data_IF_222349239897
#
_entry.id   IF_222349239897
#
_cell.length_a   1.000
_cell.length_b   1.000
_cell.length_c   1.000
_cell.angle_alpha   90.00
_cell.angle_beta   90.00
_cell.angle_gamma   90.00
#
_symmetry.space_group_name_H-M   'P 1'
#
loop_
_entity.id
_entity.type
_entity.pdbx_description
1 polymer ?
#
# COMPACT_ATOMS: atom_id res chain seq x y z
N UNK A 1 -9.05 -27.76 12.09
CA UNK A 1 -9.88 -26.85 11.08
C UNK A 1 -9.01 -25.84 10.41
N UNK A 2 -8.17 -25.72 9.18
CA UNK A 2 -7.76 -24.64 9.11
C UNK A 2 -8.18 -23.50 8.99
N UNK A 3 -8.14 -22.40 10.16
CA UNK A 3 -8.52 -20.53 9.86
C UNK A 3 -7.55 -20.45 8.33
N UNK A 4 -8.81 -19.82 8.30
CA UNK A 4 -8.65 -19.03 6.63
C UNK A 4 -8.04 -17.82 6.87
N UNK A 5 -7.28 -17.75 7.42
CA UNK A 5 -6.83 -16.03 8.16
C UNK A 5 -6.41 -15.32 6.77
N UNK A 6 -7.08 -15.50 5.73
CA UNK A 6 -6.71 -14.65 4.77
C UNK A 6 -6.40 -12.77 4.24
N UNK A 7 -7.19 -12.55 5.61
CA UNK A 7 -7.09 -10.83 5.73
C UNK A 7 -5.64 -10.17 5.74
N UNK A 8 -4.90 -10.92 6.26
CA UNK A 8 -3.49 -10.73 5.80
C UNK A 8 -2.98 -11.13 4.38
N UNK A 9 -3.34 -11.41 3.42
CA UNK A 9 -2.93 -12.03 2.42
C UNK A 9 -2.82 -10.95 0.91
N UNK A 10 -3.86 -10.62 1.31
CA UNK A 10 -4.45 -10.01 -0.16
C UNK A 10 -3.91 -8.48 0.09
N UNK A 11 -4.07 -7.72 1.10
CA UNK A 11 -4.39 -6.47 1.42
C UNK A 11 -2.92 -6.47 2.17
N UNK A 12 -2.05 -7.31 2.03
CA UNK A 12 0.07 -7.17 2.65
C UNK A 12 -0.06 -5.52 1.93
N UNK A 13 0.18 -5.78 0.62
CA UNK A 13 0.85 -4.53 -0.29
C UNK A 13 0.26 -3.19 0.20
N UNK A 14 -1.28 -3.20 0.33
CA UNK A 14 -1.37 -2.12 0.52
C UNK A 14 -1.79 -1.55 2.21
N UNK A 15 -1.67 -2.20 3.10
CA UNK A 15 -1.20 -2.28 4.54
C UNK A 15 0.19 -1.73 4.43
N UNK A 16 1.10 -2.15 4.08
CA UNK A 16 2.42 -2.01 4.05
C UNK A 16 3.24 -0.47 3.70
N UNK A 17 2.54 -0.13 2.05
CA UNK A 17 2.44 1.14 1.93
C UNK A 17 1.89 1.75 2.56
N UNK A 18 0.57 1.89 2.78
CA UNK A 18 -0.07 2.67 3.86
C UNK A 18 0.61 3.12 5.03
N UNK A 19 1.42 1.88 5.69
CA UNK A 19 2.18 2.13 7.06
C UNK A 19 3.21 2.74 6.66
N UNK A 20 3.86 2.77 5.49
CA UNK A 20 5.19 3.01 5.29
C UNK A 20 4.91 4.91 4.81
N UNK A 21 3.86 5.64 4.42
CA UNK A 21 3.65 6.57 4.03
C UNK A 21 3.32 7.31 5.80
N UNK A 22 2.92 6.33 6.64
CA UNK A 22 2.52 7.12 7.94
C UNK A 22 4.03 7.42 8.75
N UNK A 23 5.09 6.52 8.20
CA UNK A 23 6.38 6.28 8.93
C UNK A 23 7.70 7.14 8.08
N UNK A 24 6.98 8.23 6.96
CA UNK A 24 7.76 8.41 5.77
C UNK A 24 9.00 9.32 6.81
N UNK A 25 8.70 10.34 7.06
CA UNK A 25 9.54 11.05 8.22
C UNK A 25 10.75 10.17 9.02
N UNK A 26 10.22 9.09 9.51
CA UNK A 26 10.96 7.97 10.43
C UNK A 26 12.13 7.62 9.63
N UNK A 27 11.63 6.76 8.59
CA UNK A 27 12.05 6.00 7.47
C UNK A 27 13.27 7.17 6.58
N UNK A 28 13.00 8.27 6.92
CA UNK A 28 14.06 9.33 5.76
C UNK A 28 15.25 9.35 6.44
N UNK A 29 14.70 9.74 8.22
CA UNK A 29 15.97 10.03 9.51
C UNK A 29 16.27 9.01 9.30
N UNK A 30 16.04 7.55 9.33
CA UNK A 30 16.83 6.45 9.30
C UNK A 30 17.79 6.35 8.24
N UNK A 31 17.26 6.49 7.17
CA UNK A 31 17.82 6.10 6.04
C UNK A 31 19.11 6.77 5.69
N UNK A 32 19.19 8.06 5.78
CA UNK A 32 19.88 9.36 5.94
C UNK A 32 20.77 8.90 7.09
N UNK A 33 20.47 8.95 8.01
CA UNK A 33 21.47 8.60 9.17
C UNK A 33 22.63 7.09 8.99
N UNK A 34 21.59 6.40 8.23
CA UNK A 34 22.63 5.08 8.15
C UNK A 34 23.59 4.83 6.63
N UNK A 35 23.22 5.66 6.17
CA UNK A 35 23.77 5.77 4.93
C UNK A 35 25.07 6.32 4.79
N UNK A 36 25.29 7.50 6.22
CA UNK A 36 26.66 8.04 6.12
C UNK A 36 27.24 7.06 7.26
N UNK A 37 26.66 6.10 8.10
CA UNK A 37 27.15 5.49 9.22
C UNK A 37 28.70 5.46 8.63
N UNK A 38 29.26 5.08 9.80
CA UNK A 38 30.99 5.28 10.12
C UNK A 38 31.20 4.37 9.37
N UNK A 39 30.75 2.73 10.06
CA UNK A 39 31.13 1.60 9.37
C UNK A 39 30.64 1.26 8.16
N UNK A 40 31.09 1.10 7.09
CA UNK A 40 30.49 0.95 5.66
C UNK A 40 30.18 -0.36 5.72
N UNK A 41 30.17 -1.33 6.57
CA UNK A 41 29.09 -2.73 7.05
C UNK A 41 27.91 -2.63 7.18
N UNK A 42 27.62 -1.09 7.74
CA UNK A 42 26.46 -1.25 8.88
C UNK A 42 25.50 0.07 7.41
N UNK A 43 26.31 0.45 6.39
CA UNK A 43 25.59 1.01 5.90
C UNK A 43 24.24 0.60 5.04
N UNK A 44 23.22 1.28 4.74
CA UNK A 44 22.18 0.82 3.86
C UNK A 44 23.02 0.86 2.62
N UNK A 45 22.31 -0.33 1.55
CA UNK A 45 22.81 -0.15 0.69
C UNK A 45 22.05 0.99 -0.59
N UNK A 46 22.75 1.29 -1.24
CA UNK A 46 21.73 2.18 -2.76
C UNK A 46 20.52 1.95 -3.40
N UNK A 47 20.47 0.53 -3.56
CA UNK A 47 18.93 0.07 -4.07
C UNK A 47 18.19 -0.07 -2.95
N UNK A 48 18.56 -0.03 -1.42
CA UNK A 48 16.70 0.14 -0.73
C UNK A 48 16.66 1.86 -0.24
N UNK A 49 17.11 2.76 -0.74
CA UNK A 49 16.74 3.74 -0.56
C UNK A 49 15.57 4.24 -1.94
N UNK A 50 14.49 4.89 -0.70
CA UNK A 50 13.38 5.34 -1.69
C UNK A 50 13.60 6.48 -2.08
N UNK A 51 13.54 6.88 -3.84
CA UNK A 51 13.79 8.40 -4.17
C UNK A 51 12.49 8.91 -4.64
N UNK A 52 12.23 10.02 -4.33
CA UNK A 52 11.40 10.61 -4.65
C UNK A 52 10.22 9.95 -5.41
N UNK A 53 10.45 9.57 -6.63
CA UNK A 53 10.08 8.71 -8.01
C UNK A 53 9.27 7.31 -7.21
N UNK A 54 10.36 6.32 -6.38
CA UNK A 54 9.63 5.61 -6.07
C UNK A 54 8.23 5.69 -4.98
N UNK A 55 8.67 6.75 -3.76
CA UNK A 55 7.10 7.26 -3.13
C UNK A 55 6.14 7.80 -3.96
N UNK A 56 6.53 8.31 -4.95
CA UNK A 56 5.37 8.72 -5.77
C UNK A 56 4.59 7.62 -6.40
N UNK A 57 5.16 6.46 -7.05
CA UNK A 57 4.88 5.54 -7.42
C UNK A 57 4.21 4.41 -6.45
N UNK A 58 4.78 4.53 -5.17
CA UNK A 58 3.76 3.96 -4.30
C UNK A 58 2.55 4.95 -3.27
N UNK A 59 2.18 5.82 -3.72
CA UNK A 59 1.53 6.83 -3.42
C UNK A 59 0.28 6.41 -4.85
N UNK A 60 1.07 6.42 -5.86
CA UNK A 60 -0.31 5.78 -7.13
C UNK A 60 -1.02 4.14 -6.81
N UNK A 61 0.01 3.56 -6.70
CA UNK A 61 -0.17 1.92 -6.02
C UNK A 61 -1.35 1.89 -5.45
N UNK A 62 -0.86 2.86 -3.70
CA UNK A 62 -1.89 3.37 -3.05
C UNK A 62 -3.60 3.53 -3.71
N UNK A 63 -4.01 4.54 -4.70
CA UNK A 63 -4.88 4.97 -4.83
C UNK A 63 -5.68 3.72 -5.99
N UNK A 64 -4.81 3.24 -6.55
CA UNK A 64 -5.03 1.97 -7.42
C UNK A 64 -6.05 0.89 -6.69
N UNK A 65 -5.18 0.24 -5.06
CA UNK A 65 -5.43 -0.35 -4.89
C UNK A 65 -6.50 -0.41 -3.94
N UNK A 66 -6.77 1.13 -3.56
CA UNK A 66 -7.67 1.55 -2.13
C UNK A 66 -8.88 0.95 -2.92
N UNK A 67 -9.93 1.27 -4.07
CA UNK A 67 -11.03 0.54 -4.61
C UNK A 67 -10.93 -1.41 -3.83
N UNK A 68 -9.96 -1.52 -4.61
CA UNK A 68 -10.03 -3.03 -4.04
C UNK A 68 -9.75 -3.69 -2.71
N UNK A 69 -9.18 -3.13 -2.36
CA UNK A 69 -8.98 -2.89 -0.49
C UNK A 69 -10.41 -2.12 0.25
N UNK A 70 -10.66 -1.67 -0.15
CA UNK A 70 -12.24 -1.95 0.20
C UNK A 70 -13.11 -2.69 -0.02
N UNK A 71 -13.47 -3.77 -1.53
CA UNK A 71 -14.07 -4.72 -1.77
C UNK A 71 -13.65 -5.80 -0.97
N UNK A 72 -11.99 -6.14 -0.66
CA UNK A 72 -12.26 -7.41 -0.15
C UNK A 72 -12.60 -7.63 1.22
N UNK A 73 -12.45 -6.17 1.72
CA UNK A 73 -13.12 -6.03 3.46
C UNK A 73 -14.51 -5.89 3.14
N UNK A 74 -15.28 -5.45 2.19
CA UNK A 74 -16.69 -5.49 2.31
C UNK A 74 -16.80 -7.07 2.26
N UNK A 75 -16.70 -7.99 1.35
CA UNK A 75 -16.98 -9.50 1.25
C UNK A 75 -16.11 -10.04 2.36
N UNK A 76 -15.16 -9.93 2.86
CA UNK A 76 -14.52 -10.70 4.24
C UNK A 76 -15.75 -10.95 5.75
N UNK A 77 -16.02 -12.32 5.56
CA UNK A 77 -16.87 -12.99 5.99
C UNK A 77 -18.38 -13.01 5.69
N UNK A 78 -18.72 -12.46 4.57
CA UNK A 78 -19.53 -12.37 3.72
C UNK A 78 -19.91 -12.68 2.70
N UNK A 79 -20.81 -13.57 2.46
CA UNK A 79 -21.49 -14.38 1.32
C UNK A 79 -21.55 -13.42 -0.09
N UNK A 80 -20.37 -13.25 -1.25
CA UNK A 80 -20.58 -11.99 -1.98
C UNK A 80 -22.28 -12.25 -3.03
N UNK A 81 -22.66 -11.16 -2.60
CA UNK A 81 -23.74 -10.46 -3.54
C UNK A 81 -23.54 -9.32 -4.55
N UNK A 82 -22.89 -10.13 -5.81
CA UNK A 82 -22.19 -8.91 -6.70
C UNK A 82 -22.74 -8.00 -7.70
N UNK A 83 -23.79 -8.30 -7.46
CA UNK A 83 -24.99 -6.80 -7.69
C UNK A 83 -24.62 -5.42 -7.53
N UNK A 84 -24.55 -5.06 -6.26
CA UNK A 84 -24.60 -3.96 -5.28
C UNK A 84 -23.49 -3.40 -5.66
N UNK A 85 -21.95 -4.28 -5.56
CA UNK A 85 -20.37 -3.31 -5.34
C UNK A 85 -19.70 -3.41 -6.69
N UNK A 86 -20.08 -3.74 -7.52
CA UNK A 86 -20.11 -3.17 -9.38
C UNK A 86 -20.38 -1.91 -9.83
N UNK A 87 -21.59 -1.74 -9.42
CA UNK A 87 -21.70 -0.60 -9.20
C UNK A 87 -21.01 1.00 -8.56
N UNK A 88 -20.28 0.27 -7.75
CA UNK A 88 -19.80 1.52 -6.98
C UNK A 88 -18.25 1.73 -7.68
N UNK A 89 -17.98 1.10 -8.02
CA UNK A 89 -16.31 0.67 -9.04
C UNK A 89 -16.37 1.59 -10.05
N UNK A 90 -17.67 1.38 -11.01
CA UNK A 90 -17.64 1.72 -12.41
C UNK A 90 -18.64 3.23 -12.38
N UNK A 91 -19.09 3.47 -11.23
CA UNK A 91 -19.69 5.23 -11.41
C UNK A 91 -18.15 6.07 -10.91
N UNK A 92 -17.62 5.91 -10.37
CA UNK A 92 -15.81 6.87 -10.03
C UNK A 92 -15.14 7.32 -11.47
N UNK A 93 -15.73 6.39 -12.55
CA UNK A 93 -14.66 6.86 -13.96
C UNK A 93 -15.46 7.63 -14.32
N UNK A 94 -16.59 8.21 -13.92
CA UNK A 94 -17.38 9.21 -15.06
C UNK A 94 -17.04 10.60 -14.59
N UNK A 95 -16.34 11.16 -13.49
CA UNK A 95 -16.12 11.95 -12.65
C UNK A 95 -15.16 13.33 -13.33
N UNK A 96 -14.30 12.44 -14.38
CA UNK A 96 -13.71 13.54 -15.02
C UNK A 96 -13.38 13.44 -16.18
N UNK A 97 -14.67 14.16 -16.70
CA UNK A 97 -14.54 14.84 -18.23
C UNK A 97 -15.59 15.93 -17.87
N UNK A 98 -14.47 17.29 -17.31
CA UNK A 98 -14.89 18.42 -17.77
C UNK A 98 -14.09 19.74 -17.50
#
# INVERSE_FOLDING_TARGET
MLLQDNDTRWNSLFTAVERAFRLKDPIEIYTSVMSRHADKTKRIPEEYLLSQDDWHVLAITLAVLLPFQKLTKYFEGRVPRFAEPAASLLSRGERHTD
#
